data_IF_384350400700
#
_entry.id   IF_384350400700
#
_cell.length_a   1.000
_cell.length_b   1.000
_cell.length_c   1.000
_cell.angle_alpha   90.00
_cell.angle_beta   90.00
_cell.angle_gamma   90.00
#
_symmetry.space_group_name_H-M   'P 1'
#
loop_
_entity.id
_entity.type
_entity.pdbx_description
1 polymer ?
#
# COMPACT_ATOMS: atom_id res chain seq x y z
N UNK A 1 -0.05 2.59 -17.41
CA UNK A 1 -0.36 3.47 -17.91
C UNK A 1 0.28 4.73 -17.27
N UNK A 2 0.80 5.55 -18.05
CA UNK A 2 1.31 6.73 -16.58
C UNK A 2 1.26 8.13 -17.04
N UNK A 3 0.38 8.74 -16.44
CA UNK A 3 0.07 9.95 -16.98
C UNK A 3 0.73 11.39 -16.12
N UNK A 4 1.74 11.88 -17.01
CA UNK A 4 2.01 12.89 -16.60
C UNK A 4 1.07 14.28 -16.79
N UNK A 5 0.89 15.19 -15.88
CA UNK A 5 0.38 16.13 -16.47
C UNK A 5 1.20 17.50 -16.59
N UNK A 6 2.78 17.04 -16.64
CA UNK A 6 3.71 18.29 -16.77
C UNK A 6 3.84 17.84 -18.38
N UNK A 7 3.51 17.01 -19.06
CA UNK A 7 3.48 16.76 -20.55
C UNK A 7 2.59 17.26 -21.58
N UNK A 8 3.12 17.79 -23.15
CA UNK A 8 2.23 18.44 -23.84
C UNK A 8 0.95 17.27 -24.21
N UNK A 9 -0.45 17.69 -23.74
CA UNK A 9 -1.30 17.20 -24.52
C UNK A 9 -1.55 16.07 -23.70
N UNK A 10 -1.24 16.47 -22.35
CA UNK A 10 -1.86 15.47 -20.99
C UNK A 10 -4.04 15.33 -21.34
N UNK A 11 -4.22 16.37 -21.78
CA UNK A 11 -5.52 16.37 -22.02
C UNK A 11 -6.24 15.48 -23.04
N UNK A 12 -5.41 15.28 -23.62
CA UNK A 12 -5.79 14.28 -24.87
C UNK A 12 -5.56 12.95 -24.34
N UNK A 13 -4.40 12.34 -23.49
CA UNK A 13 -4.04 11.27 -22.70
C UNK A 13 -5.28 11.18 -21.70
N UNK A 14 -6.28 11.81 -21.28
CA UNK A 14 -7.53 11.64 -20.18
C UNK A 14 -8.70 11.26 -21.65
N UNK A 15 -8.57 9.60 -21.74
CA UNK A 15 -10.06 9.05 -22.46
C UNK A 15 -11.05 9.16 -21.11
N UNK A 16 -12.32 9.47 -21.80
CA UNK A 16 -13.41 9.57 -20.73
C UNK A 16 -14.21 8.44 -19.95
N UNK A 17 -13.61 7.21 -20.52
CA UNK A 17 -14.06 5.57 -20.47
C UNK A 17 -12.99 6.05 -19.33
N UNK A 18 -11.93 6.18 -18.86
CA UNK A 18 -11.15 6.00 -17.88
C UNK A 18 -11.95 6.48 -16.33
N UNK A 19 -12.87 7.67 -16.47
CA UNK A 19 -13.55 8.16 -15.51
C UNK A 19 -14.54 7.05 -14.93
N UNK A 20 -14.73 5.84 -15.80
CA UNK A 20 -15.78 4.73 -15.22
C UNK A 20 -15.39 3.16 -14.91
N UNK A 21 -13.47 3.41 -14.82
CA UNK A 21 -12.85 2.28 -14.52
C UNK A 21 -12.30 2.32 -12.92
N UNK A 22 -11.94 1.37 -12.64
CA UNK A 22 -10.82 1.02 -11.74
C UNK A 22 -9.61 1.10 -12.61
N UNK A 23 -8.66 2.19 -11.76
CA UNK A 23 -7.10 2.26 -12.28
C UNK A 23 -6.18 1.60 -11.27
N UNK A 24 -5.39 0.78 -11.65
CA UNK A 24 -4.07 0.38 -10.64
C UNK A 24 -2.82 1.60 -11.25
N UNK A 25 -2.67 2.28 -9.96
CA UNK A 25 -1.80 3.39 -9.95
C UNK A 25 -0.64 3.16 -9.19
N UNK A 26 0.53 3.89 -9.59
CA UNK A 26 1.95 3.57 -9.65
C UNK A 26 2.44 5.14 -9.20
N UNK A 27 2.44 4.91 -7.68
CA UNK A 27 2.45 6.36 -7.15
C UNK A 27 4.15 6.90 -7.63
N UNK A 28 4.19 8.12 -7.53
CA UNK A 28 5.90 8.84 -7.39
C UNK A 28 6.64 8.08 -6.13
N UNK A 29 8.09 7.61 -6.37
CA UNK A 29 8.67 7.00 -5.32
C UNK A 29 9.37 7.92 -4.80
N UNK A 30 8.64 9.12 -4.48
CA UNK A 30 9.12 10.44 -3.42
C UNK A 30 9.31 10.36 -2.05
N UNK A 31 8.40 9.55 -1.58
CA UNK A 31 8.55 9.39 -0.29
C UNK A 31 8.65 8.07 0.68
N UNK A 32 9.36 7.69 1.21
CA UNK A 32 10.43 7.17 2.06
C UNK A 32 9.24 5.85 2.65
N UNK A 33 7.81 6.57 3.00
CA UNK A 33 6.91 5.38 3.87
C UNK A 33 6.37 4.51 2.84
N UNK A 34 6.06 5.13 1.26
CA UNK A 34 5.42 4.57 0.08
C UNK A 34 6.74 3.91 -1.14
N UNK A 35 8.07 3.79 -0.98
CA UNK A 35 8.62 3.09 -1.28
C UNK A 35 8.98 1.72 -0.57
N UNK A 36 9.26 2.36 0.66
CA UNK A 36 9.62 0.67 1.84
C UNK A 36 7.95 -0.04 1.58
N UNK A 37 7.37 0.65 1.95
CA UNK A 37 6.26 -0.05 1.74
C UNK A 37 5.41 -0.66 0.29
N UNK A 38 6.48 -0.65 -0.88
CA UNK A 38 6.20 -0.43 -2.53
C UNK A 38 4.83 -0.42 -3.00
N UNK A 39 4.32 0.63 -2.22
CA UNK A 39 2.62 1.07 -2.34
C UNK A 39 2.20 1.27 -3.97
N UNK A 40 0.85 0.52 -3.75
CA UNK A 40 0.39 0.83 -4.57
C UNK A 40 -1.32 1.29 -4.98
N UNK A 41 -1.88 2.40 -5.29
CA UNK A 41 -3.56 2.59 -5.21
C UNK A 41 -4.32 1.93 -6.45
N UNK A 42 -5.40 2.05 -6.23
CA UNK A 42 -6.80 1.94 -6.78
C UNK A 42 -6.99 2.65 -7.02
N UNK A 43 -7.41 3.57 -7.88
CA UNK A 43 -8.38 4.79 -7.76
C UNK A 43 -10.16 4.42 -8.39
N UNK A 44 -10.72 4.52 -7.61
CA UNK A 44 -11.87 4.19 -8.25
C UNK A 44 -12.73 5.33 -8.93
N UNK A 45 -13.02 5.03 -10.22
CA UNK A 45 -13.85 5.86 -11.15
C UNK A 45 -15.37 6.23 -10.45
N UNK A 46 -16.41 6.92 -11.36
CA UNK A 46 -17.42 7.11 -10.90
C UNK A 46 -18.57 5.94 -11.60
N UNK A 47 -19.67 5.42 -11.07
CA UNK A 47 -20.42 4.67 -11.87
C UNK A 47 -21.41 5.40 -12.57
N UNK A 48 -21.85 4.77 -13.56
CA UNK A 48 -22.03 5.39 -14.96
C UNK A 48 -23.72 5.36 -14.99
N UNK A 49 -24.23 4.68 -13.57
CA UNK A 49 -25.87 4.09 -13.23
C UNK A 49 -26.07 4.77 -12.23
N UNK A 50 -25.74 5.43 -10.91
CA UNK A 50 -25.75 6.27 -9.95
C UNK A 50 -25.03 7.39 -9.70
N UNK A 51 -25.48 8.14 -9.17
CA UNK A 51 -25.26 10.08 -8.58
C UNK A 51 -24.25 9.71 -7.33
N UNK A 52 -24.33 8.23 -6.85
CA UNK A 52 -22.98 8.40 -5.69
C UNK A 52 -22.71 6.99 -5.43
N UNK A 53 -22.46 6.38 -6.94
CA UNK A 53 -21.37 5.16 -7.15
C UNK A 53 -20.23 5.60 -7.76
N UNK A 54 -19.32 4.57 -6.92
CA UNK A 54 -17.95 4.28 -7.65
C UNK A 54 -18.08 2.91 -8.46
N UNK A 55 -16.97 2.63 -9.59
CA UNK A 55 -17.17 1.84 -10.36
C UNK A 55 -17.08 0.38 -9.53
N UNK A 56 -17.17 -0.76 -9.87
CA UNK A 56 -16.82 -1.84 -9.19
C UNK A 56 -15.40 -2.73 -9.30
N UNK A 57 -14.82 -3.16 -8.23
CA UNK A 57 -13.99 -4.19 -8.20
C UNK A 57 -13.86 -5.15 -9.68
N UNK A 58 -12.75 -5.15 -10.43
CA UNK A 58 -12.92 -5.85 -11.36
C UNK A 58 -12.90 -7.19 -10.76
N UNK A 59 -13.52 -8.07 -10.80
CA UNK A 59 -13.63 -9.44 -10.19
C UNK A 59 -12.29 -10.67 -10.87
N UNK A 60 -12.01 -10.15 -12.15
CA UNK A 60 -10.96 -11.29 -12.34
C UNK A 60 -9.73 -11.09 -11.77
N UNK A 61 -9.09 -9.68 -10.85
CA UNK A 61 -8.17 -9.19 -10.58
C UNK A 61 -8.09 -9.63 -9.16
N UNK A 62 -9.25 -10.64 -8.84
CA UNK A 62 -9.49 -11.46 -7.63
C UNK A 62 -8.73 -12.28 -6.76
N UNK A 63 -8.24 -12.72 -6.30
CA UNK A 63 -7.25 -14.10 -6.14
C UNK A 63 -7.73 -14.44 -5.08
N UNK A 64 -7.46 -15.98 -4.50
CA UNK A 64 -7.66 -16.33 -3.53
C UNK A 64 -7.49 -15.80 -2.13
N UNK A 65 -8.46 -16.08 -0.94
CA UNK A 65 -7.77 -14.89 0.17
C UNK A 65 -6.39 -15.66 0.72
N UNK A 66 -5.72 -15.57 1.42
CA UNK A 66 -4.55 -15.73 2.02
C UNK A 66 -5.15 -15.67 3.51
N UNK A 67 -5.40 -16.59 4.33
CA UNK A 67 -5.83 -16.51 5.56
C UNK A 67 -4.45 -17.32 6.35
N UNK A 68 -4.35 -16.14 7.27
CA UNK A 68 -3.30 -16.18 8.31
C UNK A 68 -3.81 -16.61 9.76
N UNK A 69 -3.75 -18.31 10.32
CA UNK A 69 -4.65 -18.28 11.40
C UNK A 69 -3.86 -17.64 12.71
N UNK A 70 -5.11 -16.99 13.69
CA UNK A 70 -4.34 -16.11 14.50
C UNK A 70 -3.01 -16.73 15.25
N UNK A 71 -2.91 -17.68 15.87
CA UNK A 71 -2.08 -18.49 16.70
C UNK A 71 -0.69 -19.02 15.79
N UNK A 72 -0.26 -18.31 14.69
CA UNK A 72 0.61 -18.58 13.61
C UNK A 72 1.17 -16.70 13.25
N UNK A 73 0.38 -15.81 14.16
CA UNK A 73 0.81 -14.18 13.54
C UNK A 73 2.04 -13.87 14.30
N UNK A 74 1.94 -14.17 15.46
CA UNK A 74 3.31 -14.11 16.66
C UNK A 74 4.70 -15.01 15.97
N UNK A 75 4.36 -15.96 15.73
CA UNK A 75 5.75 -16.66 14.76
C UNK A 75 6.45 -16.05 13.62
N UNK A 76 5.26 -15.53 12.51
CA UNK A 76 5.41 -14.96 11.19
C UNK A 76 5.70 -13.26 12.24
N UNK A 77 5.61 -12.94 12.46
CA UNK A 77 6.23 -11.74 12.88
C UNK A 77 7.37 -11.79 13.50
N UNK A 78 8.26 -12.47 14.40
CA UNK A 78 9.70 -13.07 15.00
C UNK A 78 9.80 -13.07 13.85
N UNK A 79 9.76 -14.17 12.20
CA UNK A 79 10.42 -14.06 11.57
C UNK A 79 10.77 -13.59 10.57
N UNK A 80 9.67 -12.33 10.24
CA UNK A 80 9.91 -11.18 9.60
C UNK A 80 10.95 -10.19 9.90
N UNK A 81 10.80 -9.96 11.65
CA UNK A 81 11.66 -9.04 12.34
C UNK A 81 13.35 -9.63 12.09
N UNK A 82 13.25 -10.90 12.41
CA UNK A 82 14.95 -11.63 12.26
C UNK A 82 15.09 -11.62 10.42
N UNK A 83 14.73 -10.71 9.57
CA UNK A 83 15.19 -10.50 8.19
C UNK A 83 14.96 -8.65 8.24
N UNK A 84 14.78 -8.52 9.54
CA UNK A 84 14.66 -7.02 9.29
C UNK A 84 13.35 -6.20 8.90
N UNK A 85 12.26 -6.74 8.93
CA UNK A 85 10.90 -6.36 7.95
C UNK A 85 10.15 -6.22 8.98
N UNK A 86 10.20 -4.89 10.07
CA UNK A 86 9.51 -4.89 11.22
C UNK A 86 9.00 -3.12 11.04
N UNK A 87 8.16 -2.83 12.04
CA UNK A 87 7.85 -1.58 11.75
C UNK A 87 8.63 -0.25 11.51
N UNK A 88 9.78 -0.29 12.12
CA UNK A 88 11.16 0.93 11.93
C UNK A 88 11.75 0.72 10.35
N UNK A 89 11.09 -0.80 9.83
CA UNK A 89 11.48 -0.85 8.11
C UNK A 89 10.53 -0.28 7.50
N UNK A 90 9.30 -0.61 7.68
CA UNK A 90 8.09 0.05 6.82
C UNK A 90 7.26 1.38 7.09
N UNK A 91 7.96 2.40 8.63
CA UNK A 91 7.36 3.75 9.22
C UNK A 91 8.51 4.27 9.23
N UNK A 92 9.39 5.00 8.84
CA UNK A 92 10.59 4.89 8.58
C UNK A 92 11.09 6.42 9.21
N UNK A 93 9.65 6.45 9.83
CA UNK A 93 9.62 8.13 10.72
C UNK A 93 10.30 7.77 11.68
N UNK A 94 10.69 9.01 12.98
CA UNK A 94 11.04 8.95 14.13
C UNK A 94 10.56 7.80 15.38
N UNK A 95 9.17 8.19 15.53
CA UNK A 95 8.51 8.27 16.15
C UNK A 95 8.30 6.45 16.19
N UNK A 96 8.24 5.40 15.36
CA UNK A 96 8.39 4.26 15.00
C UNK A 96 9.40 3.44 15.12
N UNK A 97 11.04 4.53 14.67
CA UNK A 97 12.10 3.73 14.63
C UNK A 97 12.55 3.91 15.99
N UNK A 98 11.96 5.19 17.04
CA UNK A 98 12.27 5.18 18.29
C UNK A 98 11.87 3.91 19.43
N UNK A 99 10.21 3.42 18.91
CA UNK A 99 9.41 2.34 19.42
C UNK A 99 10.36 1.30 19.10
N UNK A 100 10.68 0.19 17.82
CA UNK A 100 11.05 -0.24 17.94
C UNK A 100 12.50 -0.48 18.78
N UNK A 101 13.47 0.16 18.62
CA UNK A 101 14.57 0.39 19.44
C UNK A 101 14.36 0.33 20.88
N UNK A 102 13.17 1.41 21.53
CA UNK A 102 12.83 1.09 23.04
C UNK A 102 12.62 -0.17 23.27
N UNK A 103 11.76 -1.13 22.53
CA UNK A 103 11.65 -2.78 22.85
C UNK A 103 12.28 -3.31 22.66
N UNK A 104 13.08 -3.23 21.81
CA UNK A 104 14.52 -4.39 21.72
C UNK A 104 15.57 -4.08 22.78
N UNK A 105 15.81 -2.69 23.71
CA UNK A 105 16.39 -2.66 24.97
C UNK A 105 15.49 -3.27 26.13
N UNK A 106 14.58 -2.95 26.18
CA UNK A 106 13.61 -3.36 27.34
C UNK A 106 13.31 -4.89 27.27
N UNK A 107 13.38 -5.65 26.32
CA UNK A 107 13.46 -7.27 26.20
C UNK A 107 14.84 -7.90 26.60
N UNK A 108 16.22 -7.10 26.56
CA UNK A 108 17.44 -7.63 27.10
C UNK A 108 17.55 -7.15 28.30
N UNK A 109 16.95 -6.46 29.33
CA UNK A 109 16.65 -6.28 30.66
C UNK A 109 16.03 -6.91 31.31
N UNK A 110 15.62 -8.32 30.76
CA UNK A 110 14.70 -9.23 31.39
C UNK A 110 14.96 -10.29 31.28
N UNK A 111 16.21 -11.20 30.74
CA UNK A 111 16.83 -11.77 29.98
C UNK A 111 17.93 -12.00 30.89
#
# INVERSE_FOLDING_TARGET
>A
FEINKEQPGFHQSIVPAHLYRVLCLRPRMNNPRVIRQEGRFFLFGISGRSKAGCAKFPREWLREPVIIPAGSKKRILDELDSMGLNEGFFYPDFEHVSRVVRERFRKKDHS
#
